data_IF_306243163217
#
_entry.id   IF_306243163217
#
_cell.length_a   1.000
_cell.length_b   1.000
_cell.length_c   1.000
_cell.angle_alpha   90.00
_cell.angle_beta   90.00
_cell.angle_gamma   90.00
#
_symmetry.space_group_name_H-M   'P 1'
#
loop_
_entity.id
_entity.type
_entity.pdbx_description
1 polymer ?
#
# COMPACT_ATOMS: atom_id res chain seq x y z
N UNK A 1 -4.89 2.49 28.72
CA UNK A 1 -4.53 3.20 27.37
C UNK A 1 -3.57 3.10 26.62
N UNK A 2 -2.40 3.37 27.84
CA UNK A 2 -1.27 2.75 27.08
C UNK A 2 -1.43 1.58 26.54
N UNK A 3 -1.38 0.59 26.93
CA UNK A 3 -1.58 -1.09 26.26
C UNK A 3 -2.09 -1.15 24.86
N UNK A 4 -3.19 -0.36 24.76
CA UNK A 4 -3.84 -0.37 23.16
C UNK A 4 -3.08 0.25 22.45
N UNK A 5 -2.51 1.22 23.06
CA UNK A 5 -1.79 1.80 21.47
C UNK A 5 -0.35 1.09 21.06
N UNK A 6 0.35 0.72 22.30
CA UNK A 6 1.38 -0.33 21.89
C UNK A 6 1.11 -1.51 20.98
N UNK A 7 -0.32 -2.43 21.37
CA UNK A 7 -0.96 -3.15 20.34
C UNK A 7 -0.64 -2.93 19.35
N UNK A 8 -1.68 -1.79 18.95
CA UNK A 8 -1.52 -0.87 17.56
C UNK A 8 -0.57 -1.19 16.93
N UNK A 9 0.11 -0.61 17.36
CA UNK A 9 1.65 -0.29 17.14
C UNK A 9 2.51 -1.08 16.02
N UNK A 10 2.07 -2.34 17.48
CA UNK A 10 2.91 -3.86 17.34
C UNK A 10 1.93 -4.49 15.97
N UNK A 11 1.06 -4.33 15.86
CA UNK A 11 0.32 -4.56 14.75
C UNK A 11 0.23 -3.98 13.46
N UNK A 12 0.49 -2.73 13.47
CA UNK A 12 0.96 -1.99 12.06
C UNK A 12 2.40 -2.53 12.03
N UNK A 13 3.23 -2.88 12.81
CA UNK A 13 4.56 -2.76 12.38
C UNK A 13 4.71 -4.46 11.52
N UNK A 14 3.57 -5.84 12.37
CA UNK A 14 3.26 -6.57 11.56
C UNK A 14 3.06 -7.01 10.59
N UNK A 15 1.76 -5.86 10.11
CA UNK A 15 1.23 -5.67 8.95
C UNK A 15 2.46 -5.73 7.81
N UNK A 16 2.87 -4.40 8.23
CA UNK A 16 4.32 -3.87 7.19
C UNK A 16 5.14 -4.65 6.99
N UNK A 17 5.69 -5.58 7.76
CA UNK A 17 6.85 -6.88 7.79
C UNK A 17 6.23 -7.42 7.14
N UNK A 18 4.94 -8.43 6.95
CA UNK A 18 4.04 -9.21 6.05
C UNK A 18 3.84 -8.63 4.52
N UNK A 19 3.58 -7.23 4.72
CA UNK A 19 3.59 -6.51 3.20
C UNK A 19 5.00 -7.00 2.44
N UNK A 20 5.83 -6.14 3.17
CA UNK A 20 7.05 -6.17 2.92
C UNK A 20 7.58 -7.77 2.20
N UNK A 21 7.79 -8.76 3.30
CA UNK A 21 7.98 -10.26 2.76
C UNK A 21 6.59 -10.77 1.73
N UNK A 22 5.79 -10.62 1.44
CA UNK A 22 4.37 -10.92 0.73
C UNK A 22 5.01 -10.37 -0.66
N UNK A 23 5.27 -8.93 -0.62
CA UNK A 23 5.65 -8.21 -1.84
C UNK A 23 6.94 -8.69 -2.42
N UNK A 24 7.75 -9.21 -1.73
CA UNK A 24 8.99 -9.61 -2.07
C UNK A 24 9.26 -11.29 -2.36
N UNK A 25 8.21 -11.96 -2.07
CA UNK A 25 8.10 -13.74 -2.32
C UNK A 25 6.87 -13.58 -3.31
N UNK A 26 6.46 -12.33 -4.13
CA UNK A 26 5.11 -12.74 -5.11
C UNK A 26 5.63 -11.01 -5.69
N UNK A 27 7.37 -11.19 -6.29
CA UNK A 27 7.36 -10.28 -7.02
C UNK A 27 8.14 -10.58 -8.24
N UNK A 28 7.34 -9.77 -9.42
CA UNK A 28 7.28 -9.76 -10.97
C UNK A 28 8.39 -8.88 -11.76
N UNK A 29 9.79 -9.14 -11.85
CA UNK A 29 10.61 -8.16 -12.59
C UNK A 29 10.08 -7.43 -13.44
N UNK A 30 10.20 -5.89 -13.87
CA UNK A 30 10.21 -5.24 -14.63
C UNK A 30 11.27 -4.45 -15.50
N UNK A 31 11.50 -3.75 -16.67
CA UNK A 31 12.11 -2.94 -16.87
C UNK A 31 12.71 -1.76 -16.13
N UNK A 32 11.70 -1.29 -15.07
CA UNK A 32 12.34 -0.17 -14.43
C UNK A 32 11.49 -0.02 -12.85
N UNK A 33 11.79 -1.83 -12.58
CA UNK A 33 11.59 -1.86 -11.23
C UNK A 33 10.99 -3.24 -11.09
N UNK A 34 9.85 -3.32 -10.54
CA UNK A 34 9.03 -5.12 -10.34
C UNK A 34 7.42 -4.78 -10.11
N UNK A 35 6.61 -5.47 -10.23
CA UNK A 35 5.80 -5.78 -9.26
C UNK A 35 5.20 -5.98 -8.69
N UNK A 36 4.35 -6.29 -7.48
CA UNK A 36 3.92 -6.49 -5.90
C UNK A 36 2.91 -7.22 -5.70
N UNK A 37 3.03 -8.33 -4.77
CA UNK A 37 1.31 -8.33 -3.69
C UNK A 37 1.32 -7.34 -3.09
N UNK A 38 2.58 -6.19 -2.05
CA UNK A 38 2.42 -5.09 -1.16
C UNK A 38 1.18 -4.24 -0.89
N UNK A 39 0.64 -3.87 -1.83
CA UNK A 39 -1.06 -3.01 -2.17
C UNK A 39 -2.02 -4.07 -1.14
N UNK A 40 -1.84 -5.52 -1.48
CA UNK A 40 -2.80 -5.83 -0.24
C UNK A 40 -2.53 -5.87 1.16
N UNK A 41 -1.69 -5.70 1.57
CA UNK A 41 -1.55 -5.33 2.85
C UNK A 41 -2.37 -3.59 3.19
N UNK A 42 -1.32 -2.56 2.75
CA UNK A 42 -2.11 -1.14 2.35
C UNK A 42 -3.62 -1.14 2.39
N UNK A 43 -4.04 -2.02 1.31
CA UNK A 43 -5.62 -2.00 1.36
C UNK A 43 -6.11 -2.69 2.51
N UNK A 44 -5.80 -3.31 3.13
CA UNK A 44 -6.31 -4.01 4.49
C UNK A 44 -5.83 -3.25 5.66
N UNK A 45 -5.23 -2.88 5.34
CA UNK A 45 -4.34 -1.41 6.82
C UNK A 45 -5.69 -0.62 6.31
N UNK A 46 -5.73 0.00 5.35
CA UNK A 46 -6.27 1.19 5.11
C UNK A 46 -7.85 0.90 4.86
N UNK A 47 -8.47 -0.15 4.92
CA UNK A 47 -9.86 -0.75 5.84
C UNK A 47 -9.96 -1.18 6.87
N UNK A 48 -9.45 -1.58 7.74
CA UNK A 48 -9.64 -1.81 8.65
C UNK A 48 -8.86 -1.07 10.07
N UNK A 49 -8.01 -0.21 9.55
CA UNK A 49 -7.91 0.57 10.49
C UNK A 49 -8.41 2.60 10.35
N UNK A 50 -8.08 2.49 8.73
CA UNK A 50 -8.77 3.74 8.16
C UNK A 50 -7.39 4.55 7.79
N UNK A 51 -7.56 5.94 7.52
CA UNK A 51 -6.29 6.64 6.48
C UNK A 51 -5.67 6.72 7.04
N UNK A 52 -4.87 7.15 8.39
CA UNK A 52 -3.51 7.38 8.81
C UNK A 52 -2.71 6.33 8.73
N UNK A 53 -3.23 5.43 9.30
CA UNK A 53 -2.92 3.77 9.23
C UNK A 53 -2.32 3.37 8.31
N UNK A 54 -3.70 3.27 7.67
CA UNK A 54 -3.29 2.94 5.60
C UNK A 54 -1.82 3.64 5.21
N UNK A 55 -1.60 5.04 5.37
CA UNK A 55 -0.92 5.93 5.20
C UNK A 55 0.39 5.39 5.76
N UNK A 56 -0.11 5.09 6.93
CA UNK A 56 1.83 4.68 7.07
C UNK A 56 2.05 3.42 7.21
N UNK A 57 1.18 2.62 7.12
CA UNK A 57 2.06 1.15 6.43
C UNK A 57 2.16 1.14 5.03
N UNK A 58 1.35 1.74 4.12
CA UNK A 58 1.58 2.35 2.37
C UNK A 58 3.23 3.08 2.81
N UNK A 59 3.39 3.60 3.37
CA UNK A 59 4.30 4.50 3.16
C UNK A 59 6.07 3.77 3.32
N UNK A 60 6.15 3.05 4.87
CA UNK A 60 6.83 2.53 5.21
C UNK A 60 6.69 1.14 4.83
N UNK A 61 5.98 0.68 4.23
CA UNK A 61 6.34 -0.56 3.40
C UNK A 61 6.55 -0.48 1.68
N UNK A 62 5.89 1.11 1.27
CA UNK A 62 6.55 0.77 0.04
C UNK A 62 8.62 1.58 0.13
N UNK A 63 8.81 2.27 0.96
CA UNK A 63 10.29 3.26 1.06
C UNK A 63 11.36 1.84 1.19
N UNK A 64 10.53 0.60 2.03
CA UNK A 64 11.58 -0.11 2.80
C UNK A 64 11.43 -1.70 1.68
N UNK A 65 10.37 -2.04 1.21
CA UNK A 65 10.64 -2.97 -0.13
C UNK A 65 11.28 -2.68 -1.35
N UNK A 66 11.66 -1.47 -1.46
CA UNK A 66 12.62 -0.95 -2.70
C UNK A 66 13.98 -0.76 -2.10
N UNK A 67 14.08 -0.64 -0.86
CA UNK A 67 15.33 -0.84 -0.08
C UNK A 67 15.99 -2.70 0.22
N UNK A 68 14.94 -3.12 0.25
CA UNK A 68 15.21 -4.81 0.33
C UNK A 68 15.56 -5.38 -0.85
N UNK A 69 14.30 -4.71 -2.22
CA UNK A 69 14.83 -5.31 -3.53
C UNK A 69 15.68 -4.63 -4.38
N UNK A 70 16.40 -3.91 -4.01
CA UNK A 70 18.05 -3.06 -4.76
C UNK A 70 17.61 -2.19 -5.49
N UNK A 71 16.35 -1.37 -4.78
CA UNK A 71 15.59 -0.37 -6.24
C UNK A 71 15.77 1.05 -5.20
N UNK A 72 17.03 1.88 -4.63
CA UNK A 72 17.13 2.80 -3.30
C UNK A 72 16.38 3.73 -4.22
N UNK A 73 16.56 4.40 -5.37
CA UNK A 73 16.04 5.44 -6.13
C UNK A 73 14.61 5.76 -5.64
N UNK A 74 13.97 4.42 -5.76
CA UNK A 74 12.50 4.75 -5.41
C UNK A 74 11.61 4.63 -4.49
N UNK A 75 12.64 4.81 -3.15
CA UNK A 75 11.98 4.76 -2.09
C UNK A 75 11.14 5.79 -1.88
N UNK A 76 12.08 6.89 -1.95
CA UNK A 76 10.87 8.76 -1.70
C UNK A 76 10.09 8.21 -2.11
N UNK A 77 9.65 7.96 -3.52
CA UNK A 77 8.68 8.15 -4.21
C UNK A 77 7.40 6.99 -3.98
N UNK A 78 8.06 5.55 -3.85
CA UNK A 78 7.30 4.95 -3.00
C UNK A 78 6.88 4.97 -2.12
N UNK A 79 7.52 5.70 -1.11
CA UNK A 79 6.62 6.43 0.39
C UNK A 79 5.50 7.03 0.04
N UNK A 80 5.77 8.48 -0.94
CA UNK A 80 4.91 8.80 -1.23
C UNK A 80 3.32 8.58 -2.28
N UNK A 81 3.96 7.68 -3.34
CA UNK A 81 2.87 6.66 -3.87
C UNK A 81 2.15 5.86 -2.45
N UNK A 82 2.79 5.23 -2.33
CA UNK A 82 2.03 3.99 -1.41
C UNK A 82 1.34 4.90 -0.37
N UNK A 83 1.94 5.82 0.54
CA UNK A 83 1.10 6.43 1.27
C UNK A 83 0.05 7.06 0.99
N UNK A 84 0.25 7.68 0.15
CA UNK A 84 -0.79 8.62 -0.51
C UNK A 84 -2.23 7.10 -0.72
N UNK A 85 -1.90 6.42 -1.52
CA UNK A 85 -2.75 5.35 -1.87
C UNK A 85 -3.54 4.85 -0.64
N UNK A 86 -2.59 4.29 0.24
CA UNK A 86 -2.99 3.86 1.75
C UNK A 86 -4.13 4.96 2.52
N UNK A 87 -3.92 6.46 2.42
CA UNK A 87 -4.22 7.30 2.70
C UNK A 87 -5.72 7.37 2.04
N UNK A 88 -5.92 7.44 0.73
CA UNK A 88 -7.22 7.64 0.49
C UNK A 88 -8.07 6.44 0.28
N UNK A 89 -6.89 5.23 0.01
CA UNK A 89 -8.23 3.83 0.53
C UNK A 89 -8.73 3.62 1.90
N UNK A 90 -8.37 4.45 2.81
CA UNK A 90 -8.94 4.95 4.15
C UNK A 90 -10.34 5.59 4.42
N UNK A 91 -11.06 6.23 3.45
CA UNK A 91 -11.80 6.72 3.31
C UNK A 91 -13.09 6.05 3.28
N UNK A 92 -14.10 6.29 4.09
CA UNK A 92 -15.05 5.72 4.69
C UNK A 92 -16.39 6.17 4.04
N UNK A 93 -17.71 5.43 4.45
CA UNK A 93 -19.37 5.76 4.16
C UNK A 93 -19.43 6.39 1.89
N UNK A 94 -19.96 6.98 2.02
CA UNK A 94 -20.19 7.51 0.81
C UNK A 94 -19.05 8.23 0.20
N UNK A 95 -17.80 8.70 0.65
CA UNK A 95 -16.51 8.93 -0.03
C UNK A 95 -15.69 7.79 0.14
N UNK A 96 -15.88 6.58 -0.06
CA UNK A 96 -15.00 5.24 -0.06
C UNK A 96 -14.86 5.25 -1.31
N UNK A 97 -15.79 5.62 -2.73
CA UNK A 97 -15.68 5.32 -4.25
C UNK A 97 -14.34 6.71 -4.43
N UNK A 98 -14.57 7.70 -4.30
CA UNK A 98 -13.95 8.40 -4.28
C UNK A 98 -12.53 8.33 -4.14
N UNK A 99 -12.24 7.45 -2.56
CA UNK A 99 -11.37 7.04 -2.01
C UNK A 99 -10.38 6.45 -2.74
N UNK A 100 -10.97 5.24 -2.98
CA UNK A 100 -10.61 4.41 -3.99
C UNK A 100 -9.93 4.61 -5.42
N UNK A 101 -10.40 5.57 -5.81
CA UNK A 101 -10.33 6.33 -6.94
C UNK A 101 -9.08 6.80 -7.14
N UNK A 102 -8.48 7.95 -6.11
CA UNK A 102 -8.24 9.09 -5.83
C UNK A 102 -6.49 7.79 -5.11
N UNK A 103 -7.09 6.49 -4.25
CA UNK A 103 -6.28 6.04 -4.17
C UNK A 103 -4.87 5.28 -5.14
N UNK A 104 -5.45 4.58 -5.99
CA UNK A 104 -5.81 4.17 -7.96
C UNK A 104 -4.57 5.24 -8.49
N UNK A 105 -4.84 6.49 -8.79
CA UNK A 105 -4.75 7.64 -8.98
C UNK A 105 -3.24 7.93 -8.50
N UNK A 106 -2.99 8.33 -7.10
CA UNK A 106 -1.79 8.20 -6.20
C UNK A 106 -1.03 7.08 -6.70
N UNK A 107 -1.13 5.75 -6.84
CA UNK A 107 -0.62 4.71 -7.21
C UNK A 107 0.21 4.82 -8.04
N UNK A 108 -0.73 4.84 -9.35
CA UNK A 108 -0.69 4.68 -10.41
C UNK A 108 0.07 6.17 -11.32
N UNK A 109 -0.63 6.98 -10.93
CA UNK A 109 -0.44 8.47 -11.52
C UNK A 109 1.29 8.57 -11.14
N UNK A 110 1.47 8.53 -9.53
CA UNK A 110 2.36 8.86 -9.05
C UNK A 110 4.00 7.96 -9.59
N UNK A 111 3.71 6.39 -9.93
CA UNK A 111 4.78 5.91 -10.21
C UNK A 111 5.00 6.28 -12.09
N UNK A 112 4.09 6.66 -12.76
CA UNK A 112 3.68 7.07 -13.84
C UNK A 112 4.79 8.85 -14.27
N UNK A 113 4.68 9.61 -13.18
CA UNK A 113 5.20 10.85 -13.04
C UNK A 113 6.61 10.50 -12.99
N UNK A 114 6.88 9.74 -11.17
CA UNK A 114 8.08 10.06 -10.97
C UNK A 114 9.14 9.05 -12.17
N UNK A 115 8.03 7.68 -12.56
CA UNK A 115 8.94 6.91 -13.32
C UNK A 115 9.52 7.71 -14.79
N UNK A 116 8.86 9.07 -15.03
CA UNK A 116 9.28 9.51 -16.19
C UNK A 116 10.27 10.38 -16.01
N UNK A 117 10.32 10.84 -14.65
CA UNK A 117 11.90 11.71 -14.10
C UNK A 117 12.60 10.68 -14.27
N UNK A 118 12.57 9.29 -13.70
CA UNK A 118 13.85 8.78 -13.71
C UNK A 118 14.40 7.71 -14.70
N UNK A 119 13.21 7.50 -15.44
CA UNK A 119 13.58 6.35 -15.96
C UNK A 119 13.14 6.97 -18.21
N UNK A 120 12.60 8.21 -18.01
CA UNK A 120 11.86 9.00 -18.80
C UNK A 120 10.38 7.94 -19.64
N UNK A 121 10.01 9.03 -20.25
CA UNK A 121 8.29 8.78 -20.72
C UNK A 121 7.87 7.35 -21.60
N UNK A 122 8.79 6.94 -22.11
CA UNK A 122 8.67 5.54 -22.81
C UNK A 122 8.37 4.70 -21.74
N UNK A 123 9.43 4.55 -20.57
CA UNK A 123 9.24 3.90 -20.00
C UNK A 123 8.10 3.80 -18.74
N UNK A 124 7.94 4.79 -18.64
CA UNK A 124 6.66 5.05 -17.73
C UNK A 124 5.08 4.85 -18.46
N UNK A 125 4.89 4.69 -19.43
CA UNK A 125 3.77 4.41 -20.20
C UNK A 125 4.06 3.32 -20.28
N UNK A 126 5.02 2.63 -20.31
CA UNK A 126 5.07 0.99 -20.41
C UNK A 126 4.62 0.47 -18.96
N UNK A 127 4.64 1.10 -17.88
CA UNK A 127 4.78 0.39 -16.76
C UNK A 127 3.02 0.76 -16.24
N UNK A 128 2.63 1.60 -16.74
CA UNK A 128 1.14 1.80 -16.41
C UNK A 128 0.32 0.85 -16.50
N UNK A 129 0.38 -0.34 -17.32
CA UNK A 129 -0.50 -1.41 -17.67
C UNK A 129 -0.08 -2.20 -16.03
N UNK A 130 1.16 -2.49 -15.83
CA UNK A 130 1.32 -3.46 -14.67
C UNK A 130 0.94 -2.74 -13.40
N UNK A 131 1.36 -1.22 -13.27
CA UNK A 131 1.05 -0.44 -12.19
C UNK A 131 -0.44 -0.68 -12.08
N UNK A 132 -1.23 -0.52 -12.78
CA UNK A 132 -3.02 -1.05 -12.94
C UNK A 132 -3.02 -2.18 -12.49
N UNK A 133 -2.87 -3.32 -12.52
CA UNK A 133 -2.70 -4.47 -12.24
C UNK A 133 -2.34 -4.74 -11.08
N UNK A 134 -1.40 -4.49 -10.66
CA UNK A 134 -0.90 -4.66 -9.07
C UNK A 134 -1.81 -3.90 -8.35
N UNK A 135 -2.74 -2.37 -8.62
CA UNK A 135 -3.28 -1.76 -7.77
C UNK A 135 -4.95 -2.38 -7.45
N UNK A 136 -4.87 -2.99 -8.53
CA UNK A 136 -6.40 -3.87 -8.88
C UNK A 136 -6.03 -5.44 -8.31
N UNK A 137 -5.23 -5.91 -8.06
CA UNK A 137 -4.70 -7.11 -7.01
C UNK A 137 -4.70 -7.13 -5.87
N UNK A 138 -3.95 -6.17 -5.73
CA UNK A 138 -3.78 -5.39 -3.91
C UNK A 138 -5.16 -5.13 -3.29
N UNK A 139 -6.01 -4.09 -4.40
CA UNK A 139 -7.25 -4.03 -3.48
C UNK A 139 -8.11 -4.81 -3.32
N UNK A 140 -8.22 -6.12 -4.43
CA UNK A 140 -9.06 -7.57 -4.26
C UNK A 140 -8.67 -8.15 -2.99
N UNK A 141 -7.24 -8.59 -2.94
CA UNK A 141 -6.75 -9.16 -2.27
C UNK A 141 -6.87 -8.25 -0.78
N UNK A 142 -6.66 -7.43 -0.26
CA UNK A 142 -6.82 -6.12 0.76
C UNK A 142 -7.86 -6.38 1.20
N UNK A 143 -9.32 -6.24 0.35
CA UNK A 143 -10.85 -6.46 0.64
C UNK A 143 -10.71 -8.03 1.15
N UNK A 144 -10.53 -8.51 0.11
CA UNK A 144 -10.78 -10.26 0.87
C UNK A 144 -10.38 -10.65 2.09
N UNK A 145 -8.88 -9.90 2.82
CA UNK A 145 -8.46 -10.29 3.61
C UNK A 145 -9.32 -9.34 4.90
N UNK A 146 -9.14 -8.10 4.56
CA UNK A 146 -10.34 -7.24 5.53
C UNK A 146 -11.77 -8.23 5.23
N UNK A 147 -12.46 -8.83 4.69
CA UNK A 147 -14.14 -9.31 4.92
C UNK A 147 -13.30 -10.87 5.75
N UNK A 148 -12.41 -11.85 5.71
CA UNK A 148 -12.12 -12.51 6.32
C UNK A 148 -11.67 -12.56 7.86
N UNK A 149 -11.08 -11.42 7.98
CA UNK A 149 -10.48 -11.11 9.35
C UNK A 149 -11.78 -10.43 10.35
N UNK A 150 -12.35 -11.56 11.36
CA UNK A 150 -13.33 -10.90 11.64
C UNK A 150 -13.11 -9.64 12.87
N UNK A 151 -14.43 -9.19 12.98
CA UNK A 151 -14.29 -7.73 14.37
C UNK A 151 -14.03 -8.01 15.80
N UNK A 152 -13.91 -9.02 15.98
CA UNK A 152 -13.16 -9.51 16.96
C UNK A 152 -11.57 -8.78 17.05
N UNK A 153 -10.69 -8.44 16.17
CA UNK A 153 -9.72 -8.06 16.35
C UNK A 153 -10.14 -6.56 15.87
N UNK A 154 -10.87 -6.47 15.71
CA UNK A 154 -10.93 -4.56 15.29
C UNK A 154 -11.18 -4.24 17.25
N UNK A 155 -12.18 -4.89 18.47
CA UNK A 155 -12.35 -4.44 19.04
C UNK A 155 -10.71 -4.66 20.40
N UNK A 156 -10.13 -5.70 19.79
CA UNK A 156 -9.03 -6.05 20.73
C UNK A 156 -7.98 -4.39 20.26
N UNK A 157 -8.17 -3.67 19.36
CA UNK A 157 -7.13 -2.66 19.06
C UNK A 157 -8.08 -1.14 19.05
N UNK A 158 -9.34 -1.15 19.01
CA UNK A 158 -9.87 -0.07 19.12
C UNK A 158 -10.74 0.60 20.65
N UNK A 159 -10.25 1.66 21.37
CA UNK A 159 -10.51 2.08 22.66
C UNK A 159 -12.17 2.24 22.37
N UNK A 160 -12.77 1.40 22.99
CA UNK A 160 -14.20 2.00 23.67
C UNK A 160 -14.68 3.53 23.91
#
# INVERSE_FOLDING_TARGET
>A
MKNNQTRKIALLAVITALSIVLGNFFKIPTPTGFLTLLDAGIYFTAFYFGRKEGALVGGLSGLLIDLVAGYPQWMVFSLICHGLQGYFAGFTGKQRYIGLLLAGLAMVGGYALFGSILSGLGAAIAAIWGNVMQNIFGLVVGYALYRAFPLVLKRAVQPE
#
